data_IF_769686062934
#
_entry.id   IF_769686062934
#
_cell.length_a   1.000
_cell.length_b   1.000
_cell.length_c   1.000
_cell.angle_alpha   90.00
_cell.angle_beta   90.00
_cell.angle_gamma   90.00
#
_symmetry.space_group_name_H-M   'P 1'
#
loop_
_entity.id
_entity.type
_entity.pdbx_description
1 polymer ?
#
# COMPACT_ATOMS: atom_id res chain seq x y z
N UNK A 1 24.88 -47.06 -52.63
CA UNK A 1 24.09 -46.88 -51.25
C UNK A 1 24.58 -45.48 -50.43
N UNK A 2 24.15 -44.43 -50.63
CA UNK A 2 23.99 -43.26 -49.66
C UNK A 2 22.73 -42.88 -48.65
N UNK A 3 23.61 -43.33 -47.48
CA UNK A 3 22.43 -42.89 -46.36
C UNK A 3 22.11 -41.57 -46.23
N UNK A 4 20.72 -40.64 -46.09
CA UNK A 4 20.70 -39.43 -45.83
C UNK A 4 20.81 -38.75 -44.12
N UNK A 5 21.22 -37.84 -44.25
CA UNK A 5 21.83 -36.96 -43.14
C UNK A 5 20.80 -36.40 -42.63
N UNK A 6 19.70 -37.17 -41.04
CA UNK A 6 19.43 -36.62 -40.47
C UNK A 6 19.27 -34.96 -40.27
N UNK A 7 18.73 -34.16 -41.08
CA UNK A 7 18.12 -32.38 -40.08
C UNK A 7 17.61 -32.33 -38.61
N UNK A 8 18.28 -32.70 -37.45
CA UNK A 8 17.99 -32.28 -36.45
C UNK A 8 17.55 -30.78 -36.58
N UNK A 9 16.14 -30.23 -36.54
CA UNK A 9 15.31 -29.07 -36.59
C UNK A 9 15.52 -28.61 -34.87
N UNK A 10 16.62 -27.93 -34.48
CA UNK A 10 16.63 -27.12 -33.36
C UNK A 10 15.81 -26.31 -32.66
N UNK A 11 14.99 -26.98 -31.99
CA UNK A 11 13.65 -25.83 -31.71
C UNK A 11 14.14 -24.89 -30.32
N UNK A 12 13.80 -23.31 -31.11
CA UNK A 12 14.16 -22.42 -30.47
C UNK A 12 13.56 -22.42 -28.62
N UNK A 13 13.85 -22.83 -27.90
CA UNK A 13 13.30 -22.63 -26.75
C UNK A 13 13.41 -21.32 -26.67
N UNK A 14 12.11 -20.58 -26.60
CA UNK A 14 11.47 -19.35 -26.39
C UNK A 14 11.26 -19.36 -24.56
N UNK A 15 12.08 -19.27 -23.88
CA UNK A 15 12.11 -19.22 -22.43
C UNK A 15 11.30 -18.09 -22.62
N UNK A 16 10.91 -17.52 -21.98
CA UNK A 16 9.96 -16.60 -21.61
C UNK A 16 10.26 -15.80 -20.60
N UNK A 17 11.27 -15.38 -20.41
CA UNK A 17 11.94 -14.37 -19.35
C UNK A 17 10.47 -13.60 -18.61
N UNK A 18 10.18 -13.78 -17.88
CA UNK A 18 9.47 -12.73 -16.91
C UNK A 18 10.22 -12.51 -16.49
N UNK A 19 11.08 -11.17 -17.36
CA UNK A 19 11.81 -9.96 -16.71
C UNK A 19 11.08 -9.21 -15.69
N UNK A 20 11.45 -9.13 -14.49
CA UNK A 20 10.92 -8.06 -13.56
C UNK A 20 11.19 -7.32 -14.28
N UNK A 21 10.60 -6.38 -15.20
CA UNK A 21 11.64 -4.75 -15.53
C UNK A 21 10.94 -3.98 -14.43
N UNK A 22 12.08 -2.93 -13.82
CA UNK A 22 12.24 -2.68 -12.88
C UNK A 22 10.87 -1.31 -13.32
N UNK A 23 10.14 -0.84 -12.07
CA UNK A 23 9.10 0.21 -12.30
C UNK A 23 10.18 1.39 -13.32
N UNK A 24 9.43 1.99 -14.61
CA UNK A 24 10.09 2.66 -15.45
C UNK A 24 10.16 3.87 -15.03
N UNK A 25 11.00 4.61 -15.05
CA UNK A 25 11.64 6.32 -14.69
C UNK A 25 10.49 7.08 -14.41
N UNK A 26 9.96 7.20 -13.59
CA UNK A 26 8.64 8.75 -13.49
C UNK A 26 7.20 7.22 -12.73
N UNK A 27 6.89 6.40 -12.91
CA UNK A 27 6.30 5.30 -12.23
C UNK A 27 6.09 5.90 -10.56
N UNK A 28 5.60 6.30 -10.17
CA UNK A 28 5.53 6.71 -8.58
C UNK A 28 4.66 5.30 -7.80
N UNK A 29 5.78 4.29 -7.78
CA UNK A 29 4.83 3.11 -7.34
C UNK A 29 6.07 1.90 -6.41
N UNK A 30 5.50 1.51 -5.25
CA UNK A 30 6.70 0.86 -4.45
C UNK A 30 6.32 -0.74 -4.28
N UNK A 31 6.90 -1.43 -3.90
CA UNK A 31 5.58 -3.02 -3.44
C UNK A 31 6.28 -2.95 -1.95
N UNK A 32 5.13 -2.82 -1.30
CA UNK A 32 5.21 -3.35 0.10
C UNK A 32 4.15 -4.28 0.41
N UNK A 33 5.29 -5.55 0.93
CA UNK A 33 5.12 -6.75 1.45
C UNK A 33 4.85 -7.49 -0.07
N UNK A 34 4.97 -7.27 -1.01
CA UNK A 34 4.38 -8.27 -2.48
C UNK A 34 3.57 -7.23 -3.29
N UNK A 35 2.99 -6.60 -2.29
CA UNK A 35 1.50 -5.65 -3.22
C UNK A 35 2.25 -4.49 -3.67
N UNK A 36 1.77 -4.50 -5.60
CA UNK A 36 2.26 -3.02 -6.07
C UNK A 36 1.28 -2.01 -5.49
N UNK A 37 2.12 -0.82 -5.15
CA UNK A 37 0.89 0.55 -4.90
C UNK A 37 1.84 1.51 -4.70
N UNK A 38 0.62 2.67 -6.20
CA UNK A 38 1.20 3.40 -6.66
C UNK A 38 0.34 4.91 -5.66
N UNK A 39 1.19 5.27 -5.80
CA UNK A 39 1.01 6.89 -5.01
C UNK A 39 0.43 7.65 -5.98
N UNK A 40 -0.05 8.80 -6.03
CA UNK A 40 -0.80 9.61 -6.82
C UNK A 40 -1.13 11.06 -5.72
N UNK A 41 -0.62 12.18 -6.31
CA UNK A 41 -1.24 13.53 -5.48
C UNK A 41 -1.83 14.23 -6.90
N UNK A 42 -3.27 14.43 -6.42
CA UNK A 42 -4.28 15.38 -7.66
C UNK A 42 -4.75 16.18 -6.24
N UNK A 43 -5.66 17.05 -7.01
CA UNK A 43 -7.22 17.52 -6.76
C UNK A 43 -8.12 16.33 -6.31
N UNK A 44 -8.89 16.62 -4.77
CA UNK A 44 -9.69 15.70 -4.06
C UNK A 44 -10.62 15.68 -5.23
N UNK A 45 -11.40 16.65 -6.18
CA UNK A 45 -12.38 16.50 -7.06
C UNK A 45 -11.87 15.44 -8.17
N UNK A 46 -11.00 15.19 -8.56
CA UNK A 46 -10.52 14.18 -9.39
C UNK A 46 -10.61 13.22 -9.25
N UNK A 47 -10.94 12.84 -7.68
CA UNK A 47 -10.60 10.84 -7.17
C UNK A 47 -11.16 10.43 -8.16
N UNK A 48 -12.51 10.67 -8.61
CA UNK A 48 -13.15 9.76 -9.92
C UNK A 48 -14.28 8.87 -8.87
N UNK A 49 -13.68 7.66 -8.33
CA UNK A 49 -14.16 6.97 -7.41
C UNK A 49 -15.04 7.02 -6.17
N UNK A 50 -13.81 7.76 -5.66
CA UNK A 50 -13.77 7.99 -4.23
C UNK A 50 -14.47 9.21 -4.01
N UNK A 51 -14.72 9.32 -2.76
CA UNK A 51 -15.85 11.23 -2.72
C UNK A 51 -14.69 12.01 -2.45
N UNK A 52 -14.99 12.97 -2.65
CA UNK A 52 -14.24 14.59 -2.89
C UNK A 52 -14.25 15.04 -1.40
N UNK A 53 -15.11 14.64 -0.29
CA UNK A 53 -15.03 15.22 0.85
C UNK A 53 -13.20 14.46 1.58
N UNK A 54 -13.31 13.57 0.74
CA UNK A 54 -11.71 12.92 1.61
C UNK A 54 -10.28 13.59 1.51
N UNK A 55 -9.67 13.63 1.88
CA UNK A 55 -8.48 13.87 1.78
C UNK A 55 -7.07 12.38 1.30
N UNK A 56 -7.64 11.23 1.49
CA UNK A 56 -6.97 10.05 0.79
C UNK A 56 -7.86 9.40 0.06
N UNK A 57 -7.44 8.07 -0.55
CA UNK A 57 -8.40 6.87 -0.60
C UNK A 57 -7.62 6.30 -1.99
N UNK A 58 -7.85 4.93 -1.29
CA UNK A 58 -7.32 3.90 -2.00
C UNK A 58 -8.08 2.82 -2.75
N UNK A 59 -7.40 3.11 -4.07
CA UNK A 59 -8.48 1.97 -5.31
C UNK A 59 -7.72 1.18 -5.58
N UNK A 60 -8.04 -0.36 -5.09
CA UNK A 60 -7.86 -1.36 -5.91
C UNK A 60 -7.96 -1.72 -7.41
N UNK A 61 -6.61 -2.22 -8.09
CA UNK A 61 -6.78 -2.12 -9.48
C UNK A 61 -6.00 -3.69 -9.53
N UNK A 62 -7.12 -4.99 -10.14
CA UNK A 62 -6.44 -6.08 -9.88
C UNK A 62 -5.55 -6.77 -8.80
N UNK A 63 -3.77 -6.50 -9.67
CA UNK A 63 -3.00 -6.19 -8.69
C UNK A 63 -2.47 -5.27 -7.92
N UNK A 64 -2.97 -4.45 -8.19
CA UNK A 64 -1.99 -2.90 -7.80
C UNK A 64 -2.87 -2.30 -6.87
N UNK A 65 -2.70 -1.57 -5.69
CA UNK A 65 -3.62 -0.53 -5.34
C UNK A 65 -2.60 0.81 -5.31
N UNK A 66 -3.97 1.73 -6.21
CA UNK A 66 -3.73 3.06 -6.12
C UNK A 66 -3.94 3.93 -5.19
N UNK A 67 -3.44 4.66 -3.86
CA UNK A 67 -3.48 5.60 -3.44
C UNK A 67 -3.61 6.89 -3.71
N UNK A 68 -4.65 7.27 -3.87
CA UNK A 68 -5.02 8.87 -4.22
C UNK A 68 -4.83 9.61 -3.03
N UNK A 69 -3.97 10.86 -3.26
CA UNK A 69 -3.89 11.84 -1.84
C UNK A 69 -4.10 13.43 -2.21
N UNK A 70 -5.12 14.36 -1.47
CA UNK A 70 -5.38 15.23 -1.59
C UNK A 70 -4.05 16.27 -1.84
N UNK A 71 -3.82 16.71 -2.70
CA UNK A 71 -2.39 17.57 -3.24
C UNK A 71 -2.55 19.02 -2.49
N UNK A 72 -3.35 19.68 -2.53
CA UNK A 72 -3.35 20.94 -1.00
C UNK A 72 -3.76 20.72 -0.17
N UNK A 73 -4.56 19.49 0.82
CA UNK A 73 -3.99 18.76 1.81
C UNK A 73 -2.60 18.44 1.98
N UNK A 74 -2.06 18.00 1.56
CA UNK A 74 -0.62 17.02 1.23
C UNK A 74 0.41 17.87 1.92
N UNK A 75 0.38 19.02 0.85
CA UNK A 75 1.60 20.33 0.71
C UNK A 75 1.24 21.09 2.03
N UNK A 76 0.01 21.50 2.31
CA UNK A 76 -0.09 22.09 4.16
C UNK A 76 -0.08 21.32 4.89
N UNK A 77 0.02 19.83 4.90
CA UNK A 77 -0.08 19.21 5.94
C UNK A 77 1.22 18.89 6.53
N UNK A 78 1.39 18.88 7.77
CA UNK A 78 2.15 18.46 9.06
C UNK A 78 3.15 17.26 8.76
N UNK A 79 4.52 17.29 8.89
CA UNK A 79 4.81 15.32 8.36
C UNK A 79 4.13 14.84 9.19
N UNK A 80 3.78 14.96 10.37
CA UNK A 80 2.84 14.10 10.89
C UNK A 80 1.39 13.35 10.50
N UNK A 81 1.05 14.42 9.79
CA UNK A 81 -0.40 14.00 8.95
C UNK A 81 0.26 13.33 7.51
N UNK A 82 1.13 14.19 7.06
CA UNK A 82 1.62 13.44 5.71
C UNK A 82 2.09 12.09 5.79
N UNK A 83 2.50 11.24 7.23
CA UNK A 83 2.93 9.62 7.21
C UNK A 83 1.98 9.61 7.62
N UNK A 84 0.93 9.86 8.77
CA UNK A 84 -0.49 9.52 9.27
C UNK A 84 -1.24 8.79 7.61
N UNK A 85 -1.48 10.16 7.15
CA UNK A 85 -2.57 9.78 5.99
C UNK A 85 -1.63 8.97 4.87
N UNK A 86 -0.48 8.86 4.68
CA UNK A 86 0.24 7.64 3.53
C UNK A 86 0.35 5.99 4.68
N UNK A 87 0.58 6.10 5.46
CA UNK A 87 0.57 4.62 6.44
C UNK A 87 -1.08 4.54 6.16
N UNK A 88 -2.30 5.35 6.88
CA UNK A 88 -3.43 4.41 6.81
C UNK A 88 -4.32 4.50 5.50
N UNK A 89 -3.68 4.99 4.49
CA UNK A 89 -4.03 4.80 2.84
C UNK A 89 -3.30 3.11 2.53
N UNK A 90 -2.14 3.27 2.70
CA UNK A 90 -1.73 1.83 2.84
C UNK A 90 -1.95 0.44 3.43
N UNK A 91 -2.63 1.09 4.39
CA UNK A 91 -3.35 0.03 5.44
C UNK A 91 -4.66 -0.69 4.73
N UNK A 92 -5.82 0.70 4.19
CA UNK A 92 -6.70 -0.16 3.30
C UNK A 92 -6.17 -1.11 2.14
N UNK A 93 -5.03 -0.76 1.69
CA UNK A 93 -4.47 -1.38 0.78
C UNK A 93 -4.35 -2.84 0.96
N UNK A 94 -3.36 -2.86 2.32
CA UNK A 94 -3.07 -4.05 2.86
C UNK A 94 -3.73 -4.78 3.51
N UNK A 95 -5.13 -4.21 3.98
CA UNK A 95 -5.87 -5.26 4.59
C UNK A 95 -6.72 -5.65 3.47
N UNK A 96 -6.87 -5.29 2.51
CA UNK A 96 -7.64 -5.78 0.77
C UNK A 96 -6.45 -7.42 0.70
N UNK A 97 -5.07 -6.78 0.72
CA UNK A 97 -4.26 -7.63 -0.29
C UNK A 97 -3.38 -8.53 0.48
N UNK A 98 -3.56 -8.61 2.25
CA UNK A 98 -3.06 -9.25 2.62
C UNK A 98 -3.88 -9.74 3.97
N UNK A 99 -4.58 -9.45 4.23
CA UNK A 99 -5.68 -9.66 5.27
C UNK A 99 -7.37 -10.40 4.53
N UNK A 100 -7.50 -10.22 2.96
CA UNK A 100 -8.44 -10.83 2.36
C UNK A 100 -9.84 -9.38 3.25
N UNK A 101 -9.89 -8.30 3.26
CA UNK A 101 -11.41 -8.01 4.17
C UNK A 101 -11.25 -7.84 5.53
N UNK A 102 -10.49 -8.61 6.23
CA UNK A 102 -10.83 -9.14 7.75
C UNK A 102 -9.98 -7.99 8.43
N UNK A 103 -9.92 -7.31 7.92
CA UNK A 103 -9.53 -5.77 8.89
C UNK A 103 -8.64 -5.94 10.42
N UNK A 104 -7.84 -7.13 10.40
CA UNK A 104 -7.29 -7.78 11.07
C UNK A 104 -7.46 -8.33 12.70
N UNK A 105 -9.25 -8.56 12.23
CA UNK A 105 -10.52 -8.68 13.46
C UNK A 105 -10.76 -7.85 13.90
N UNK A 106 -10.43 -6.69 13.46
CA UNK A 106 -11.56 -5.14 13.89
C UNK A 106 -12.62 -5.16 13.77
N UNK A 107 -13.57 -4.42 15.06
CA UNK A 107 -14.98 -4.64 14.56
C UNK A 107 -15.19 -2.73 14.80
N UNK A 108 -15.37 -2.18 16.22
CA UNK A 108 -15.90 -0.93 16.56
C UNK A 108 -14.02 -0.25 17.40
N UNK A 109 -13.63 -1.09 17.66
CA UNK A 109 -12.24 -0.59 18.26
C UNK A 109 -11.61 1.10 18.03
N UNK A 110 -11.71 1.21 16.69
CA UNK A 110 -11.03 2.40 16.66
C UNK A 110 -11.62 3.06 16.32
N UNK A 111 -13.30 3.32 17.15
CA UNK A 111 -14.02 4.50 18.03
C UNK A 111 -12.97 5.16 18.77
N UNK A 112 -11.80 4.72 19.72
CA UNK A 112 -10.90 5.30 20.29
C UNK A 112 -10.23 6.75 19.82
N UNK A 113 -10.32 6.68 18.34
CA UNK A 113 -9.62 7.92 17.97
C UNK A 113 -10.93 8.71 17.07
N UNK A 114 -11.81 8.43 17.27
CA UNK A 114 -13.09 8.95 17.08
C UNK A 114 -14.05 8.58 16.33
N UNK A 115 -15.26 9.14 15.68
CA UNK A 115 -16.26 8.45 15.31
C UNK A 115 -16.25 7.81 13.74
N UNK A 116 -15.56 8.67 12.88
CA UNK A 116 -15.27 8.11 11.56
C UNK A 116 -14.26 7.10 11.92
N UNK A 117 -13.33 6.91 13.07
CA UNK A 117 -13.02 5.01 12.54
C UNK A 117 -13.53 4.10 13.45
N UNK A 118 -14.97 4.27 13.63
CA UNK A 118 -15.97 3.36 14.11
C UNK A 118 -15.76 2.15 13.28
N UNK A 119 -15.65 2.56 11.81
CA UNK A 119 -16.03 1.28 10.74
C UNK A 119 -14.93 0.22 10.72
N UNK A 120 -14.43 -1.20 10.40
CA UNK A 120 -13.80 -1.80 10.53
C UNK A 120 -12.28 -1.68 9.66
N UNK A 121 -12.60 -1.29 8.30
CA UNK A 121 -11.88 -0.50 7.79
C UNK A 121 -10.89 0.48 8.17
N UNK A 122 -11.76 1.38 8.39
CA UNK A 122 -11.30 2.80 9.23
C UNK A 122 -10.48 2.59 10.39
N UNK A 123 -10.80 1.78 11.40
CA UNK A 123 -9.83 1.30 12.75
C UNK A 123 -8.79 1.02 11.99
N UNK A 124 -8.44 -0.54 11.57
CA UNK A 124 -7.61 -1.37 10.53
C UNK A 124 -6.66 -0.21 10.39
N UNK A 125 -6.96 0.65 9.10
CA UNK A 125 -6.26 1.63 8.19
C UNK A 125 -5.58 2.24 9.83
N UNK A 126 -6.26 3.08 10.01
CA UNK A 126 -5.68 3.93 11.57
C UNK A 126 -4.38 3.18 12.41
N UNK A 127 -5.59 2.15 12.53
CA UNK A 127 -4.40 1.52 13.71
C UNK A 127 -2.78 1.23 13.13
N UNK A 128 -3.30 1.12 11.79
CA UNK A 128 -1.66 0.38 10.84
C UNK A 128 -1.01 2.09 10.64
N UNK A 129 -1.59 2.95 10.42
CA UNK A 129 -0.67 3.95 10.66
C UNK A 129 -0.06 4.55 11.68
N UNK A 130 -0.62 3.89 13.01
CA UNK A 130 -0.17 4.36 14.33
C UNK A 130 1.16 3.26 15.10
N UNK A 131 1.02 1.90 14.60
CA UNK A 131 1.94 0.92 14.42
C UNK A 131 2.86 1.32 13.73
N UNK A 132 2.92 2.18 12.68
CA UNK A 132 3.81 2.38 11.40
C UNK A 132 4.61 3.53 12.00
N UNK A 133 3.75 4.96 12.70
CA UNK A 133 4.61 5.50 13.89
C UNK A 133 5.23 5.55 15.14
N UNK A 134 4.45 4.63 15.59
CA UNK A 134 5.20 3.88 17.01
C UNK A 134 6.63 3.53 16.68
N UNK A 135 6.42 2.53 15.74
CA UNK A 135 7.56 1.74 14.90
C UNK A 135 9.12 2.78 14.18
N UNK A 136 8.36 3.04 13.38
CA UNK A 136 9.18 3.97 12.39
C UNK A 136 9.57 5.83 12.62
N UNK A 137 8.37 6.17 13.40
CA UNK A 137 8.53 7.70 13.86
C UNK A 137 7.90 8.19 12.50
N UNK A 138 8.57 9.00 12.09
CA UNK A 138 8.08 9.65 10.94
C UNK A 138 8.95 9.83 9.29
N UNK A 139 9.29 8.77 8.96
CA UNK A 139 10.29 8.17 7.75
C UNK A 139 8.87 7.64 6.83
N UNK A 140 8.31 8.62 6.21
CA UNK A 140 7.65 8.78 4.89
C UNK A 140 8.05 8.24 4.11
N UNK A 141 9.75 7.49 3.45
CA UNK A 141 10.20 7.03 2.34
C UNK A 141 10.26 5.80 3.02
N UNK A 142 10.33 5.32 4.42
CA UNK A 142 10.18 3.80 4.56
C UNK A 142 8.44 3.59 4.45
N UNK A 143 7.49 3.98 3.57
CA UNK A 143 6.38 3.85 3.58
C UNK A 143 6.54 3.63 1.79
N UNK A 144 7.65 3.67 0.99
CA UNK A 144 7.98 3.67 -0.71
C UNK A 144 7.22 4.97 -1.40
N UNK A 145 7.08 5.83 -0.57
CA UNK A 145 6.73 7.07 -0.67
C UNK A 145 7.00 7.79 -2.54
N UNK A 146 6.30 7.76 -3.32
CA UNK A 146 7.14 8.15 -4.80
C UNK A 146 8.24 7.29 -5.04
N UNK A 147 8.62 6.02 -4.56
CA UNK A 147 9.55 5.11 -4.99
C UNK A 147 10.64 5.31 -3.93
N UNK A 148 11.02 6.55 -2.95
CA UNK A 148 11.89 6.65 -2.12
C UNK A 148 11.92 5.21 -1.54
N UNK A 149 13.03 5.04 -0.94
CA UNK A 149 13.42 3.84 0.44
C UNK A 149 13.78 4.88 1.59
N UNK A 150 13.28 3.67 2.40
CA UNK A 150 13.24 4.34 4.05
C UNK A 150 14.21 3.78 4.36
N UNK A 151 14.22 4.12 5.73
CA UNK A 151 15.36 3.07 6.90
C UNK A 151 14.80 2.18 7.84
N UNK A 152 13.43 2.43 7.54
CA UNK A 152 12.74 1.76 8.92
C UNK A 152 12.08 0.14 8.07
N UNK A 153 11.59 -0.66 8.80
CA UNK A 153 10.84 -2.07 7.98
C UNK A 153 9.52 -1.95 8.47
N UNK A 154 8.13 -1.50 8.11
CA UNK A 154 7.14 -1.03 8.36
C UNK A 154 6.25 -2.24 9.11
N UNK A 155 5.44 -2.09 10.02
CA UNK A 155 4.52 -3.21 11.16
C UNK A 155 4.02 -4.52 9.61
N UNK A 156 4.36 -5.59 9.40
CA UNK A 156 3.19 -6.17 8.77
C UNK A 156 1.94 -6.32 8.94
N UNK A 157 1.29 -5.71 8.13
CA UNK A 157 -0.35 -5.88 8.25
C UNK A 157 -0.80 -6.79 9.43
N UNK A 158 -0.40 -8.26 9.44
CA UNK A 158 -0.98 -9.24 10.04
C UNK A 158 -0.51 -9.23 11.36
N UNK A 159 0.15 -8.38 12.01
CA UNK A 159 0.84 -7.47 13.68
C UNK A 159 -0.06 -6.53 13.86
N UNK A 160 -1.01 -5.84 13.40
CA UNK A 160 -1.97 -5.38 13.87
C UNK A 160 -3.21 -5.71 13.59
N UNK A 161 -3.23 -5.98 15.30
CA UNK A 161 -4.77 -6.51 15.68
C UNK A 161 -5.22 -5.36 16.81
N UNK A 162 -6.73 -6.26 17.07
CA UNK A 162 -7.19 -5.29 18.25
C UNK A 162 -6.26 -5.43 19.76
N UNK A 163 -5.93 -6.39 20.05
CA UNK A 163 -5.03 -6.50 20.97
C UNK A 163 -3.60 -5.50 21.26
N UNK A 164 -3.09 -5.25 19.81
CA UNK A 164 -1.88 -4.86 19.78
C UNK A 164 -2.35 -3.10 20.38
N UNK A 165 -3.86 -2.46 20.20
CA UNK A 165 -3.77 -0.69 20.65
C UNK A 165 -4.47 -1.53 21.65
N UNK A 166 -4.96 -2.25 22.68
CA UNK A 166 -5.69 -2.33 23.86
C UNK A 166 -4.10 -2.00 24.74
N UNK A 167 -2.53 -3.23 24.46
CA UNK A 167 -1.70 -3.65 25.29
C UNK A 167 -0.69 -2.18 24.93
N UNK A 168 -0.15 -1.34 23.57
CA UNK A 168 0.43 -0.78 23.62
C UNK A 168 0.16 1.29 23.44
N UNK A 169 -1.43 0.48 24.36
CA UNK A 169 -1.67 2.46 24.17
C UNK A 169 -1.66 3.18 22.94
N UNK A 170 -1.59 2.45 21.35
CA UNK A 170 -1.79 2.94 20.20
C UNK A 170 -3.10 4.28 20.22
#
# INVERSE_FOLDING_TARGET
>A
MRVPALRMLALPLLLSSCAFLPPAPGENGTFMFGTRVLYILKDRREFGFCSAELVGCTVPLGSICVVQLDQEFFEKATRWQRVNLVAHELGHCLDLRKLGLSHGGFTDQGKRWGAYYRAPSEGFAEAYARAYIARCGLDLDSLGWMNAQGSCTPPHPREVTPELIETQKL
#
